data_IF_475725395873
#
_entry.id   IF_475725395873
#
_cell.length_a   1.000
_cell.length_b   1.000
_cell.length_c   1.000
_cell.angle_alpha   90.00
_cell.angle_beta   90.00
_cell.angle_gamma   90.00
#
_symmetry.space_group_name_H-M   'P 1'
#
loop_
_entity.id
_entity.type
_entity.pdbx_description
1 polymer ?
#
# COMPACT_ATOMS: atom_id res chain seq x y z
N UNK A 1 -7.47 27.38 -7.29
CA UNK A 1 -6.08 26.85 -6.83
C UNK A 1 -4.96 27.13 -7.57
N UNK A 2 -3.86 27.37 -7.03
CA UNK A 2 -2.68 28.29 -7.47
C UNK A 2 -2.18 27.60 -8.48
N UNK A 3 -1.91 27.57 -9.88
CA UNK A 3 -0.96 26.39 -10.79
C UNK A 3 0.12 26.09 -10.61
N UNK A 4 0.61 26.66 -9.79
CA UNK A 4 2.04 26.67 -9.24
C UNK A 4 2.28 25.48 -7.93
N UNK A 5 0.60 25.19 -7.03
CA UNK A 5 0.83 24.30 -6.43
C UNK A 5 0.98 23.09 -6.46
N UNK A 6 2.28 22.54 -6.03
CA UNK A 6 2.81 20.75 -6.38
C UNK A 6 1.05 19.79 -6.11
N UNK A 7 0.96 19.12 -7.06
CA UNK A 7 0.17 18.36 -6.85
C UNK A 7 0.61 16.85 -7.00
N UNK A 8 0.18 16.06 -5.78
CA UNK A 8 0.36 14.55 -5.89
C UNK A 8 -0.52 13.83 -6.51
N UNK A 9 -0.11 13.01 -7.68
CA UNK A 9 -1.39 11.93 -8.21
C UNK A 9 -0.98 10.60 -8.68
N UNK A 10 -1.29 10.07 -7.01
CA UNK A 10 -1.07 8.19 -7.38
C UNK A 10 -2.48 7.79 -8.37
N UNK A 11 -1.82 6.56 -8.93
CA UNK A 11 -2.73 5.76 -8.96
C UNK A 11 -2.93 5.91 -10.81
N UNK A 12 -2.50 7.08 -11.27
CA UNK A 12 -2.72 7.71 -12.35
C UNK A 12 -2.23 7.43 -13.71
N UNK A 13 -1.97 5.58 -13.61
CA UNK A 13 -1.99 4.32 -14.72
C UNK A 13 -3.66 3.94 -14.75
N UNK A 14 -4.36 4.09 -13.88
CA UNK A 14 -6.01 3.48 -14.26
C UNK A 14 -6.28 4.28 -14.99
N UNK A 15 -7.85 4.10 -15.40
CA UNK A 15 -8.53 4.81 -16.40
C UNK A 15 -8.76 6.05 -15.78
N UNK A 16 -9.54 6.10 -13.98
CA UNK A 16 -9.83 7.50 -14.00
C UNK A 16 -8.64 8.29 -13.41
N UNK A 17 -7.58 7.45 -13.48
CA UNK A 17 -6.12 8.29 -12.82
C UNK A 17 -5.68 9.24 -14.01
N UNK A 18 -5.71 8.60 -15.27
CA UNK A 18 -5.24 9.12 -16.39
C UNK A 18 -5.79 9.68 -17.16
N UNK A 19 -7.13 10.43 -16.87
CA UNK A 19 -8.17 11.10 -17.66
C UNK A 19 -7.51 12.52 -16.47
N UNK A 20 -7.71 11.93 -15.07
CA UNK A 20 -7.46 13.50 -14.09
C UNK A 20 -6.34 13.86 -14.89
N UNK A 21 -5.32 12.95 -14.52
CA UNK A 21 -3.82 13.75 -14.66
C UNK A 21 -3.80 14.67 -16.02
N UNK A 22 -4.34 13.86 -17.10
CA UNK A 22 -4.68 14.42 -18.49
C UNK A 22 -5.52 16.19 -18.71
N UNK A 23 -6.29 16.03 -17.63
CA UNK A 23 -7.24 17.20 -17.25
C UNK A 23 -6.92 18.37 -16.37
N UNK A 24 -5.72 17.47 -15.31
CA UNK A 24 -4.62 18.70 -15.01
C UNK A 24 -3.67 19.46 -15.48
N UNK A 25 -3.24 18.64 -16.12
CA UNK A 25 -2.11 19.34 -17.72
C UNK A 25 -3.01 20.00 -18.14
N UNK A 26 -4.03 19.96 -19.07
CA UNK A 26 -4.59 20.36 -19.72
C UNK A 26 -5.52 21.94 -19.25
N UNK A 27 -5.63 22.35 -17.76
CA UNK A 27 -5.78 23.15 -16.81
C UNK A 27 -4.38 24.09 -16.71
N UNK A 28 -3.32 23.35 -17.08
CA UNK A 28 -2.00 24.21 -16.85
C UNK A 28 -1.33 24.14 -15.70
N UNK A 29 -1.60 23.00 -15.27
CA UNK A 29 -0.77 22.75 -14.22
C UNK A 29 0.55 22.27 -14.36
N UNK A 30 1.53 22.76 -13.85
CA UNK A 30 2.63 22.36 -14.35
C UNK A 30 3.70 21.86 -13.25
N UNK A 31 2.93 22.00 -12.32
CA UNK A 31 4.37 21.15 -10.98
C UNK A 31 2.98 19.67 -10.15
N UNK A 32 2.96 18.66 -11.60
CA UNK A 32 2.44 17.76 -10.60
C UNK A 32 3.71 16.67 -10.43
N UNK A 33 3.37 15.80 -9.33
CA UNK A 33 4.16 14.68 -9.04
C UNK A 33 3.43 13.70 -9.22
N UNK A 34 3.47 12.53 -10.08
CA UNK A 34 3.16 11.35 -10.23
C UNK A 34 3.80 10.01 -9.65
N UNK A 35 3.28 9.55 -8.92
CA UNK A 35 3.33 8.10 -8.17
C UNK A 35 2.26 6.71 -8.89
N UNK A 36 4.02 5.52 -9.35
CA UNK A 36 3.10 4.44 -9.47
C UNK A 36 3.04 4.09 -8.66
N UNK A 37 2.57 3.59 -7.48
CA UNK A 37 2.23 2.42 -6.52
C UNK A 37 1.27 1.47 -6.96
N UNK A 38 1.14 -0.01 -7.11
CA UNK A 38 0.63 -1.04 -7.51
C UNK A 38 0.08 -0.85 -5.68
N UNK A 39 0.41 -0.66 -4.79
CA UNK A 39 -0.15 -0.68 -3.32
C UNK A 39 0.58 0.10 -2.34
N UNK A 40 -0.28 1.15 -1.35
CA UNK A 40 0.58 1.92 -0.02
C UNK A 40 0.20 0.85 0.89
N UNK A 41 1.66 0.27 1.44
CA UNK A 41 1.55 -0.25 2.95
C UNK A 41 1.39 0.34 4.02
N UNK A 42 0.55 0.02 5.21
CA UNK A 42 0.94 0.74 5.98
C UNK A 42 1.15 -0.41 7.41
N UNK A 43 2.02 -0.45 7.82
CA UNK A 43 2.65 -0.92 9.48
C UNK A 43 2.15 -0.63 10.36
N UNK A 44 0.90 -0.69 10.93
CA UNK A 44 0.77 0.23 12.80
C UNK A 44 1.56 -0.91 13.46
N UNK A 45 1.72 -0.10 14.42
CA UNK A 45 3.13 -0.54 15.55
C UNK A 45 1.46 -1.17 16.57
N UNK A 46 0.22 -1.14 16.46
CA UNK A 46 -0.79 -1.01 17.63
C UNK A 46 -2.18 -1.84 16.96
N UNK A 47 -2.61 -2.81 17.27
CA UNK A 47 -4.09 -3.13 16.82
C UNK A 47 -4.96 -1.93 17.05
N UNK A 48 -5.12 -1.08 17.45
CA UNK A 48 -6.14 0.04 18.03
C UNK A 48 -5.09 1.02 16.72
N UNK A 49 -4.53 1.38 16.35
CA UNK A 49 -3.73 2.51 15.21
C UNK A 49 -4.04 1.78 13.60
N UNK A 50 -4.14 0.46 13.64
CA UNK A 50 -4.43 -0.46 12.70
C UNK A 50 -6.24 -0.20 12.39
N UNK A 51 -6.46 -0.45 13.16
CA UNK A 51 -8.67 -0.40 13.53
C UNK A 51 -8.76 1.31 13.17
N UNK A 52 -8.24 1.98 13.91
CA UNK A 52 -8.16 3.54 13.49
C UNK A 52 -8.03 3.94 11.96
N UNK A 53 -7.29 3.37 11.36
CA UNK A 53 -7.13 3.59 9.72
C UNK A 53 -7.97 2.90 8.97
N UNK A 54 -8.11 1.35 9.37
CA UNK A 54 -9.44 0.96 8.05
C UNK A 54 -10.60 1.85 8.11
N UNK A 55 -10.72 2.18 9.83
CA UNK A 55 -12.30 3.12 9.77
C UNK A 55 -12.26 4.10 8.89
N UNK A 56 -10.53 4.44 9.00
CA UNK A 56 -10.74 6.23 8.06
C UNK A 56 -10.64 5.95 6.64
N UNK A 57 -10.16 4.75 5.86
CA UNK A 57 -10.11 4.29 4.93
C UNK A 57 -11.35 3.52 3.98
N UNK A 58 -11.97 2.88 4.98
CA UNK A 58 -13.72 2.30 4.69
C UNK A 58 -14.65 3.64 4.33
N UNK A 59 -14.58 4.17 5.23
CA UNK A 59 -15.02 5.75 5.06
C UNK A 59 -14.61 6.71 3.66
N UNK A 60 -13.91 6.72 3.20
CA UNK A 60 -13.81 7.37 1.89
C UNK A 60 -13.57 6.36 0.77
N UNK A 61 -14.43 5.10 1.02
CA UNK A 61 -14.46 3.97 -0.28
C UNK A 61 -13.16 3.46 -0.69
N UNK A 62 -11.94 3.33 -0.20
CA UNK A 62 -10.84 2.96 -0.60
C UNK A 62 -10.70 1.28 -0.21
N UNK A 63 -10.46 0.67 -1.25
CA UNK A 63 -10.31 -0.72 -1.07
C UNK A 63 -9.06 -0.76 -0.34
N UNK A 64 -9.22 -1.65 1.28
CA UNK A 64 -7.84 -2.25 1.94
C UNK A 64 -7.92 -3.40 1.82
N UNK A 65 -6.58 -3.76 1.69
CA UNK A 65 -6.48 -5.28 1.30
C UNK A 65 -5.33 -5.60 1.76
N UNK A 66 -5.50 -6.82 3.12
CA UNK A 66 -4.47 -7.42 3.45
C UNK A 66 -3.08 -8.13 2.70
N UNK A 67 -2.17 -7.75 3.06
CA UNK A 67 -1.08 -8.09 2.64
C UNK A 67 -1.00 -9.50 2.88
N UNK A 68 -0.88 -10.31 2.35
CA UNK A 68 -1.56 -12.11 2.40
C UNK A 68 0.00 -12.70 2.20
N UNK A 69 0.55 -12.09 2.63
CA UNK A 69 2.46 -12.57 2.72
C UNK A 69 3.88 -12.15 3.52
N UNK A 70 3.89 -12.79 4.36
CA UNK A 70 4.50 -12.94 5.38
C UNK A 70 6.51 -13.35 5.19
N UNK A 71 6.64 -14.16 6.07
CA UNK A 71 8.29 -14.57 6.15
C UNK A 71 7.55 -16.04 4.73
N UNK A 72 8.31 -15.78 3.47
CA UNK A 72 7.88 -16.53 2.37
C UNK A 72 8.43 -18.09 2.47
N UNK A 73 9.91 -18.29 3.51
CA UNK A 73 10.11 -19.91 3.84
C UNK A 73 9.40 -20.58 4.64
N UNK A 74 8.36 -19.44 5.54
CA UNK A 74 7.44 -20.07 6.21
C UNK A 74 6.61 -21.02 5.42
N UNK A 75 5.80 -20.99 4.22
CA UNK A 75 5.19 -20.99 2.88
C UNK A 75 5.64 -22.74 2.66
N UNK A 76 4.56 -23.47 3.06
CA UNK A 76 4.37 -25.32 2.62
C UNK A 76 5.33 -25.42 1.13
N UNK A 77 5.17 -24.73 0.03
CA UNK A 77 5.57 -24.42 -0.98
C UNK A 77 7.07 -23.97 -0.85
N UNK A 78 7.43 -23.39 -0.62
CA UNK A 78 8.84 -22.48 -0.19
C UNK A 78 9.51 -23.62 0.21
N UNK A 79 9.38 -24.54 1.60
CA UNK A 79 9.62 -25.75 2.03
C UNK A 79 10.07 -26.84 1.38
N UNK A 80 9.55 -26.68 0.16
CA UNK A 80 9.07 -28.28 -0.49
C UNK A 80 10.99 -27.82 -1.51
N UNK A 81 11.07 -26.54 -2.15
CA UNK A 81 11.69 -26.37 -2.75
C UNK A 81 13.23 -25.42 -2.57
N UNK A 82 13.57 -24.90 -1.05
CA UNK A 82 14.45 -24.52 -0.60
C UNK A 82 15.09 -25.03 0.65
N UNK A 83 16.19 -25.72 0.57
CA UNK A 83 16.86 -26.59 1.72
C UNK A 83 16.62 -25.13 2.68
N UNK A 84 17.89 -24.16 2.79
CA UNK A 84 18.34 -23.47 2.99
C UNK A 84 17.44 -22.26 3.48
N UNK A 85 17.19 -22.11 5.05
CA UNK A 85 16.91 -20.68 5.76
C UNK A 85 17.48 -19.74 6.27
N UNK A 86 17.20 -18.63 6.42
CA UNK A 86 17.71 -17.48 6.75
C UNK A 86 17.32 -16.97 7.99
N UNK A 87 17.91 -16.46 8.60
CA UNK A 87 17.36 -15.72 9.67
C UNK A 87 16.75 -14.85 9.54
N UNK A 88 15.63 -14.03 9.37
CA UNK A 88 14.62 -12.69 8.99
C UNK A 88 13.49 -12.28 9.83
N UNK A 89 14.01 -11.97 11.05
CA UNK A 89 13.33 -11.56 11.74
C UNK A 89 12.27 -10.58 11.59
N UNK A 90 12.86 -9.59 10.74
CA UNK A 90 11.65 -8.47 10.15
C UNK A 90 10.40 -9.13 9.53
N UNK A 91 10.73 -10.25 8.03
CA UNK A 91 9.22 -10.86 7.37
C UNK A 91 8.85 -11.61 8.34
N UNK A 92 9.08 -12.18 9.30
CA UNK A 92 7.55 -12.36 10.32
C UNK A 92 6.81 -11.14 11.03
N UNK A 93 7.04 -10.18 10.70
CA UNK A 93 6.40 -9.17 11.19
C UNK A 93 5.00 -9.13 10.30
N UNK A 94 5.11 -8.88 9.40
CA UNK A 94 3.99 -9.17 8.05
C UNK A 94 3.05 -10.07 8.12
N UNK A 95 2.77 -10.87 9.34
CA UNK A 95 2.27 -11.94 9.37
C UNK A 95 0.88 -11.41 10.31
N UNK A 96 -0.73 -11.14 9.52
CA UNK A 96 -1.73 -10.91 9.60
C UNK A 96 -1.95 -11.43 11.63
N UNK A 97 -1.69 -12.90 11.35
CA UNK A 97 -1.80 -13.67 12.68
C UNK A 97 -1.60 -13.03 13.69
N UNK A 98 -0.27 -12.71 13.89
CA UNK A 98 0.31 -11.95 15.33
C UNK A 98 0.15 -10.70 15.55
N UNK A 99 -0.41 -10.04 14.95
CA UNK A 99 -0.84 -9.05 15.03
C UNK A 99 -2.56 -8.94 16.14
N UNK A 100 -3.52 -9.65 15.63
CA UNK A 100 -4.83 -10.11 16.60
C UNK A 100 -4.13 -11.18 17.83
N UNK A 101 -3.52 -11.69 18.08
CA UNK A 101 -2.96 -12.83 19.23
C UNK A 101 -2.37 -11.76 20.11
N UNK A 102 -3.21 -11.00 20.93
CA UNK A 102 -3.37 -10.53 22.18
C UNK A 102 -4.76 -10.25 22.88
#
# INVERSE_FOLDING_TARGET
MNKSSKIYITGHRGILGSVNLDASKNIGYTNIITATTFAFPFVCKTPKLLAHYIQKFIKIREEVRQIMTGNMQSQPFCKKYIADTYNMPGADLFIFEKLLSK
#
